data_IF_510568328812
#
_entry.id   IF_510568328812
#
_cell.length_a   1.000
_cell.length_b   1.000
_cell.length_c   1.000
_cell.angle_alpha   90.00
_cell.angle_beta   90.00
_cell.angle_gamma   90.00
#
_symmetry.space_group_name_H-M   'P 1'
#
loop_
_entity.id
_entity.type
_entity.pdbx_description
1 polymer ?
#
# COMPACT_ATOMS: atom_id res chain seq x y z
N UNK A 1 -7.64 10.33 -16.29
CA UNK A 1 -6.13 9.88 -15.90
C UNK A 1 -5.30 9.12 -15.84
N UNK A 2 -4.31 9.34 -15.36
CA UNK A 2 -2.93 7.78 -15.80
C UNK A 2 -3.05 7.13 -14.38
N UNK A 3 -3.72 6.11 -14.21
CA UNK A 3 -3.44 4.87 -12.54
C UNK A 3 -1.87 4.30 -13.31
N UNK A 4 -1.26 3.78 -12.12
CA UNK A 4 -0.22 3.18 -12.00
C UNK A 4 -0.16 1.95 -10.69
N UNK A 5 0.25 1.34 -10.80
CA UNK A 5 0.29 0.18 -9.97
C UNK A 5 2.03 -0.84 -9.83
N UNK A 6 2.51 -1.29 -8.79
CA UNK A 6 3.51 -2.18 -8.44
C UNK A 6 4.87 -1.62 -8.73
N UNK A 7 5.10 -0.31 -8.32
CA UNK A 7 6.18 0.37 -8.45
C UNK A 7 7.69 -0.21 -7.60
N UNK A 8 6.98 -1.16 -6.41
CA UNK A 8 8.09 -2.01 -5.94
C UNK A 8 8.27 -3.29 -6.69
N UNK A 9 7.35 -3.65 -7.36
CA UNK A 9 7.84 -4.74 -8.21
C UNK A 9 8.69 -4.54 -9.41
N UNK A 10 8.24 -3.51 -9.53
CA UNK A 10 8.70 -2.74 -10.78
C UNK A 10 10.44 -2.57 -10.48
N UNK A 11 10.46 -1.77 -9.29
CA UNK A 11 12.08 -2.18 -9.02
C UNK A 11 12.55 -3.10 -8.90
N UNK A 12 12.21 -3.97 -8.11
CA UNK A 12 12.88 -5.54 -7.79
C UNK A 12 13.32 -6.18 -9.27
N UNK A 13 12.22 -6.16 -10.19
CA UNK A 13 12.65 -6.77 -11.61
C UNK A 13 14.21 -5.70 -12.36
N UNK A 14 13.86 -4.39 -12.54
CA UNK A 14 14.38 -3.20 -12.45
C UNK A 14 16.27 -3.75 -12.11
N UNK A 15 16.18 -3.52 -10.68
CA UNK A 15 17.06 -3.14 -9.54
C UNK A 15 17.53 -4.23 -8.82
N UNK A 16 16.78 -5.23 -8.44
CA UNK A 16 16.95 -6.51 -7.81
C UNK A 16 16.65 -5.53 -6.47
N UNK A 17 16.19 -4.62 -6.20
CA UNK A 17 15.71 -4.17 -4.68
C UNK A 17 14.25 -3.11 -4.60
N UNK A 18 13.78 -3.57 -3.84
CA UNK A 18 12.48 -2.17 -3.45
C UNK A 18 12.20 -1.24 -3.43
N UNK A 19 11.60 -0.77 -4.25
CA UNK A 19 11.62 0.81 -3.63
C UNK A 19 11.81 1.59 -2.83
N UNK A 20 11.71 1.18 -1.45
CA UNK A 20 12.14 1.77 -0.17
C UNK A 20 13.68 1.55 -0.23
N UNK A 21 14.34 1.07 -0.76
CA UNK A 21 15.73 1.05 -1.11
C UNK A 21 15.99 2.68 -1.53
N UNK A 22 17.57 2.99 -0.92
CA UNK A 22 17.86 4.57 -1.66
C UNK A 22 17.51 4.62 -3.05
N UNK A 23 18.18 3.95 -3.98
CA UNK A 23 18.19 3.60 -5.03
C UNK A 23 17.11 2.96 -5.71
N UNK A 24 16.59 2.44 -5.15
CA UNK A 24 14.99 1.92 -6.19
C UNK A 24 13.62 3.40 -5.10
N UNK A 25 13.96 4.52 -4.22
CA UNK A 25 13.01 5.33 -4.36
C UNK A 25 13.62 6.28 -5.52
N UNK A 26 15.10 6.74 -5.19
CA UNK A 26 15.53 7.24 -6.69
C UNK A 26 15.35 6.97 -8.11
N UNK A 27 14.98 5.88 -7.85
CA UNK A 27 14.33 5.57 -9.20
C UNK A 27 13.02 5.54 -9.68
N UNK A 28 12.06 4.88 -8.65
CA UNK A 28 10.88 5.11 -9.03
C UNK A 28 10.00 6.29 -8.22
N UNK A 29 10.90 7.70 -8.32
CA UNK A 29 10.14 8.95 -8.35
C UNK A 29 10.93 9.61 -9.78
N UNK A 30 12.09 9.26 -10.34
CA UNK A 30 12.11 9.31 -12.15
C UNK A 30 11.64 9.19 -12.24
N UNK A 31 11.00 7.63 -12.40
CA UNK A 31 9.53 6.72 -13.35
C UNK A 31 8.20 7.83 -13.42
N UNK A 32 7.88 8.15 -12.13
CA UNK A 32 6.63 9.38 -11.58
C UNK A 32 7.12 10.53 -12.13
N UNK A 33 8.40 10.71 -12.44
CA UNK A 33 8.11 12.40 -12.96
C UNK A 33 8.34 12.25 -14.29
N UNK A 34 8.58 10.95 -14.72
CA UNK A 34 8.56 11.26 -16.32
C UNK A 34 6.97 10.90 -16.68
N UNK A 35 6.32 10.28 -16.05
CA UNK A 35 4.98 9.72 -16.10
C UNK A 35 3.87 11.32 -15.89
N UNK A 36 4.13 12.14 -15.16
CA UNK A 36 4.07 13.18 -15.01
C UNK A 36 4.39 14.57 -16.47
N UNK A 37 5.48 14.36 -16.57
CA UNK A 37 5.84 15.25 -17.98
C UNK A 37 5.34 14.94 -19.15
N UNK A 38 4.75 13.42 -19.28
CA UNK A 38 3.85 12.78 -20.46
C UNK A 38 2.77 13.39 -20.04
N UNK A 39 1.83 12.85 -19.37
CA UNK A 39 0.65 13.81 -18.76
C UNK A 39 0.71 15.29 -19.19
N UNK A 40 1.60 16.25 -18.75
CA UNK A 40 1.83 17.29 -19.66
C UNK A 40 2.06 17.34 -20.86
N UNK A 41 2.63 16.65 -21.50
CA UNK A 41 2.61 16.70 -22.97
C UNK A 41 1.33 16.41 -23.84
N UNK A 42 0.99 15.55 -22.91
CA UNK A 42 -0.41 15.33 -23.92
C UNK A 42 -1.90 16.02 -23.53
N UNK A 43 -1.63 16.58 -22.43
CA UNK A 43 -2.41 18.20 -21.97
C UNK A 43 -2.11 19.31 -23.18
N UNK A 44 -0.83 19.78 -23.12
CA UNK A 44 -0.52 20.27 -24.22
C UNK A 44 -1.17 20.50 -25.23
N UNK A 45 -0.79 18.98 -26.13
CA UNK A 45 -1.13 18.35 -27.10
C UNK A 45 -2.93 18.47 -27.96
N UNK A 46 -3.25 17.75 -26.66
CA UNK A 46 -4.86 17.72 -27.08
C UNK A 46 -5.99 18.47 -26.56
N UNK A 47 -5.10 20.11 -25.80
CA UNK A 47 -6.18 20.25 -24.65
C UNK A 47 -6.90 18.91 -23.61
N UNK A 48 -6.70 17.99 -23.26
CA UNK A 48 -7.27 17.29 -22.61
C UNK A 48 -6.70 17.39 -20.92
N UNK A 49 -7.23 17.37 -19.82
CA UNK A 49 -6.93 17.34 -18.55
C UNK A 49 -6.12 15.76 -18.32
N UNK A 50 -5.03 15.75 -18.31
CA UNK A 50 -4.45 14.51 -17.94
C UNK A 50 -3.66 14.67 -16.78
N UNK A 51 -3.46 13.59 -15.51
CA UNK A 51 -2.89 13.25 -14.43
C UNK A 51 -2.74 12.11 -14.34
N UNK A 52 -1.82 12.03 -13.05
CA UNK A 52 -0.85 10.42 -12.48
C UNK A 52 -2.10 10.26 -11.26
N UNK A 53 -2.15 9.44 -11.18
CA UNK A 53 -3.15 8.99 -10.17
C UNK A 53 -2.96 7.70 -9.22
N UNK A 54 -2.74 7.29 -8.20
CA UNK A 54 -2.24 6.45 -7.29
C UNK A 54 -3.42 5.64 -7.22
N UNK A 55 -3.52 5.07 -7.92
CA UNK A 55 -5.08 3.65 -7.72
C UNK A 55 -5.54 3.38 -6.55
N UNK A 56 -6.58 3.11 -5.85
CA UNK A 56 -6.41 2.33 -4.65
C UNK A 56 -6.68 1.40 -5.89
N UNK A 57 -6.16 -0.61 -5.43
CA UNK A 57 -7.01 -1.69 -6.80
C UNK A 57 -7.07 -2.72 -6.00
N UNK A 58 -7.36 -3.11 -4.84
CA UNK A 58 -8.13 -3.88 -4.06
C UNK A 58 -8.06 -5.30 -4.80
N UNK A 59 -9.66 -5.37 -5.66
CA UNK A 59 -9.48 -6.97 -6.45
C UNK A 59 -8.44 -6.75 -7.44
N UNK A 60 -8.34 -5.74 -8.01
CA UNK A 60 -7.54 -5.50 -9.42
C UNK A 60 -6.05 -6.32 -9.26
N UNK A 61 -5.88 -6.01 -7.76
CA UNK A 61 -4.36 -5.98 -7.84
C UNK A 61 -3.88 -8.02 -7.77
N UNK A 62 -5.06 -8.61 -7.19
CA UNK A 62 -5.04 -10.24 -7.67
C UNK A 62 -5.25 -10.25 -8.77
N UNK A 63 -6.27 -9.73 -9.59
CA UNK A 63 -6.42 -9.93 -10.82
C UNK A 63 -5.18 -9.69 -12.11
N UNK A 64 -4.13 -8.58 -11.64
CA UNK A 64 -3.10 -8.25 -11.94
C UNK A 64 -1.92 -9.49 -12.04
N UNK A 65 -1.94 -9.54 -10.85
CA UNK A 65 -0.80 -10.47 -10.47
C UNK A 65 -1.26 -11.76 -10.96
N UNK A 66 -2.60 -12.05 -11.53
CA UNK A 66 -2.70 -13.48 -12.27
C UNK A 66 -2.64 -13.58 -13.45
N UNK A 67 -3.16 -12.61 -14.30
CA UNK A 67 -2.21 -12.08 -15.72
C UNK A 67 -1.16 -11.81 -16.11
N UNK A 68 -0.07 -11.98 -14.55
CA UNK A 68 1.30 -10.91 -15.03
C UNK A 68 1.96 -12.51 -14.76
N UNK A 69 1.42 -13.74 -13.85
CA UNK A 69 1.95 -15.16 -13.44
C UNK A 69 1.58 -16.10 -15.23
N UNK A 70 0.69 -15.38 -16.05
CA UNK A 70 0.27 -16.52 -17.04
C UNK A 70 0.94 -16.05 -18.14
N UNK A 71 1.42 -14.79 -18.17
CA UNK A 71 2.16 -14.49 -19.39
C UNK A 71 3.70 -13.98 -18.87
N UNK A 72 3.76 -14.02 -17.87
CA UNK A 72 5.31 -14.29 -17.20
C UNK A 72 6.23 -15.44 -16.92
N UNK A 73 5.46 -16.01 -16.21
CA UNK A 73 5.51 -17.04 -15.12
C UNK A 73 5.62 -16.42 -13.72
N UNK A 74 6.25 -16.95 -12.95
CA UNK A 74 6.41 -16.89 -11.72
C UNK A 74 7.74 -16.28 -11.89
N UNK A 75 8.11 -14.88 -11.51
CA UNK A 75 9.29 -14.02 -11.01
C UNK A 75 9.20 -14.11 -9.84
N UNK A 76 10.95 -14.57 -9.14
CA UNK A 76 10.87 -14.31 -7.33
C UNK A 76 10.66 -12.93 -7.18
N UNK A 77 10.05 -12.15 -5.99
CA UNK A 77 9.77 -11.05 -5.60
C UNK A 77 8.56 -9.75 -6.58
N UNK A 78 8.48 -10.46 -7.31
CA UNK A 78 7.55 -9.63 -8.68
C UNK A 78 6.38 -10.47 -9.11
N UNK A 79 6.44 -11.53 -9.23
CA UNK A 79 5.08 -12.17 -9.50
C UNK A 79 4.46 -13.70 -8.73
N UNK A 80 5.50 -13.75 -8.17
CA UNK A 80 4.90 -14.91 -6.88
C UNK A 80 4.43 -14.61 -5.97
N UNK A 81 3.65 -13.80 -5.98
CA UNK A 81 2.41 -13.46 -5.22
C UNK A 81 1.10 -13.48 -5.60
N UNK A 82 0.26 -13.41 -5.15
CA UNK A 82 -1.12 -13.52 -5.22
C UNK A 82 -1.75 -12.17 -5.66
N UNK A 83 -1.09 -11.19 -5.47
CA UNK A 83 -1.23 -9.88 -5.69
C UNK A 83 -0.01 -9.06 -6.13
N UNK A 84 -0.05 -7.23 -7.10
CA UNK A 84 0.63 -6.24 -7.06
C UNK A 84 0.64 -5.24 -5.86
N UNK A 85 1.74 -4.93 -5.80
CA UNK A 85 1.46 -3.95 -4.34
C UNK A 85 1.25 -2.83 -5.05
N UNK A 86 0.18 -2.42 -4.10
CA UNK A 86 -0.96 -0.94 -4.64
C UNK A 86 -0.04 0.10 -4.77
N UNK A 87 -0.22 1.17 -6.38
CA UNK A 87 0.50 2.46 -6.43
C UNK A 87 1.51 2.43 -6.00
N UNK A 88 1.97 3.05 -4.96
CA UNK A 88 3.31 3.31 -4.29
C UNK A 88 3.58 2.93 -2.98
N UNK A 89 2.58 2.23 -2.32
CA UNK A 89 2.64 2.22 -1.34
C UNK A 89 3.64 1.33 -1.22
N UNK A 90 4.16 1.49 0.89
CA UNK A 90 5.24 0.34 0.91
C UNK A 90 4.81 -0.94 1.12
N UNK A 91 5.36 -1.93 1.01
CA UNK A 91 4.94 -3.49 0.53
C UNK A 91 4.52 -4.38 2.10
N UNK A 92 3.97 -4.41 2.72
CA UNK A 92 3.09 -5.00 3.83
C UNK A 92 3.59 -5.78 5.02
N UNK A 93 5.05 -6.66 3.79
CA UNK A 93 5.97 -7.09 4.70
C UNK A 93 7.50 -6.92 5.14
N UNK A 94 7.31 -5.18 4.82
CA UNK A 94 8.38 -4.50 5.33
C UNK A 94 7.84 -3.78 6.42
N UNK A 95 9.10 -4.24 7.71
CA UNK A 95 9.38 -3.75 9.38
C UNK A 95 9.26 -1.83 8.76
N UNK A 96 8.31 -0.73 9.02
CA UNK A 96 8.48 0.03 8.83
C UNK A 96 7.31 0.96 10.24
N UNK A 97 7.97 2.22 10.62
CA UNK A 97 7.11 2.67 11.59
C UNK A 97 5.72 3.84 10.81
N UNK A 98 5.14 4.09 11.50
CA UNK A 98 4.16 4.97 10.28
C UNK A 98 4.30 6.08 10.33
N UNK A 99 5.47 6.98 10.74
CA UNK A 99 6.15 8.52 10.72
C UNK A 99 7.39 7.88 9.28
N UNK A 100 7.77 7.27 9.30
CA UNK A 100 8.71 6.44 8.38
C UNK A 100 8.18 6.07 6.60
N UNK A 101 7.01 5.49 7.03
CA UNK A 101 6.29 5.34 6.04
C UNK A 101 5.32 6.60 5.41
N UNK A 102 4.76 7.11 6.27
CA UNK A 102 4.23 8.14 5.92
C UNK A 102 5.14 9.51 4.68
N UNK A 103 6.57 9.87 5.72
CA UNK A 103 7.44 10.33 5.27
C UNK A 103 8.12 9.69 3.81
N UNK A 104 8.03 8.37 3.60
CA UNK A 104 8.53 8.14 2.06
C UNK A 104 7.54 8.05 1.48
N UNK A 105 6.18 8.02 1.59
CA UNK A 105 5.06 7.70 0.64
C UNK A 105 4.29 9.23 0.53
N UNK A 106 4.65 10.57 0.92
CA UNK A 106 5.02 11.50 0.94
C UNK A 106 5.26 12.07 -0.46
N UNK A 107 6.50 11.93 -0.65
CA UNK A 107 7.02 11.87 -2.07
C UNK A 107 6.57 11.64 -3.27
N UNK A 108 5.82 10.22 -2.91
CA UNK A 108 4.97 9.84 -3.96
C UNK A 108 3.70 10.61 -4.54
N UNK A 109 3.16 10.63 -3.53
CA UNK A 109 1.71 11.48 -3.73
C UNK A 109 1.72 12.66 -4.18
N UNK A 110 2.98 13.39 -4.05
CA UNK A 110 3.15 14.88 -4.87
C UNK A 110 3.26 14.78 -6.28
N UNK A 111 3.44 13.47 -6.40
CA UNK A 111 3.60 12.80 -8.27
C UNK A 111 2.66 12.39 -8.37
N UNK A 112 1.90 12.97 -7.92
CA UNK A 112 0.19 11.64 -7.93
C UNK A 112 -0.87 13.17 -8.43
N UNK A 113 -1.03 13.90 -8.87
CA UNK A 113 -1.65 14.71 -8.91
C UNK A 113 -3.26 14.63 -9.36
N UNK A 114 -3.57 13.56 -9.64
CA UNK A 114 -4.70 12.96 -9.86
C UNK A 114 -5.67 12.42 -8.53
N UNK A 115 -4.54 12.29 -8.02
CA UNK A 115 -5.00 11.52 -6.58
C UNK A 115 -4.01 10.39 -5.72
N UNK A 116 -4.36 10.49 -4.60
CA UNK A 116 -3.01 9.07 -4.39
C UNK A 116 -3.76 9.41 -2.38
N UNK A 117 -3.77 7.97 -2.03
CA UNK A 117 -4.31 8.11 -0.08
C UNK A 117 -2.80 6.88 0.00
N UNK A 118 -2.79 7.00 1.64
CA UNK A 118 -1.64 6.55 2.09
C UNK A 118 -2.39 5.96 3.34
N UNK A 119 -2.49 4.83 3.37
CA UNK A 119 -3.04 3.79 4.45
C UNK A 119 -1.71 3.50 5.82
N UNK A 120 -2.49 3.82 7.50
CA UNK A 120 -1.39 3.76 8.13
C UNK A 120 -2.35 2.63 9.10
N UNK A 121 -1.92 1.69 9.76
CA UNK A 121 -2.17 1.25 10.48
C UNK A 121 -1.41 1.59 12.02
N UNK A 122 -2.66 2.17 12.91
CA UNK A 122 -2.15 2.54 14.46
C UNK A 122 -2.81 1.86 15.37
N UNK A 123 -2.14 1.40 16.38
CA UNK A 123 -2.97 0.17 17.60
C UNK A 123 -3.77 1.15 17.58
N UNK A 124 -4.45 0.44 18.75
CA UNK A 124 -5.52 1.08 19.82
C UNK A 124 -5.35 2.51 20.51
N UNK A 125 -5.54 3.19 20.06
CA UNK A 125 -5.40 4.60 20.65
C UNK A 125 -6.16 5.48 21.26
N UNK A 126 -7.21 4.80 21.74
CA UNK A 126 -8.23 5.40 22.59
C UNK A 126 -7.91 6.27 23.61
N UNK A 127 -7.04 5.53 24.38
CA UNK A 127 -6.34 5.93 25.72
C UNK A 127 -5.07 6.87 25.40
N UNK A 128 -4.43 7.38 24.15
CA UNK A 128 -3.24 8.19 24.19
C UNK A 128 -3.42 8.99 22.85
N UNK A 129 -4.50 10.03 23.25
CA UNK A 129 -5.00 10.90 22.34
C UNK A 129 -3.77 12.28 21.89
N UNK A 130 -2.77 12.01 22.89
CA UNK A 130 -1.26 12.92 22.31
C UNK A 130 -0.53 12.12 20.83
N UNK A 131 -0.31 10.76 20.91
CA UNK A 131 -0.23 10.13 20.27
C UNK A 131 -1.05 9.96 18.65
N UNK A 132 -2.13 10.27 18.92
CA UNK A 132 -3.22 10.43 17.54
C UNK A 132 -2.94 11.81 17.16
N UNK A 133 -2.88 13.15 17.95
CA UNK A 133 -2.55 14.39 17.29
C UNK A 133 -1.58 14.33 17.08
N UNK A 134 -0.51 13.70 17.32
CA UNK A 134 1.32 13.71 16.54
C UNK A 134 1.23 12.91 14.83
N UNK A 135 0.24 12.19 14.75
CA UNK A 135 0.06 11.35 13.91
C UNK A 135 -0.56 12.34 13.00
N UNK A 136 -1.59 12.79 13.75
CA UNK A 136 -2.64 13.95 12.54
C UNK A 136 -1.91 15.06 12.21
N UNK A 137 -1.17 15.89 12.96
CA UNK A 137 -0.30 16.67 12.86
C UNK A 137 0.97 16.35 11.97
N UNK A 138 1.26 14.95 11.69
CA UNK A 138 2.75 14.74 11.37
C UNK A 138 1.83 14.35 9.52
N UNK A 139 0.51 14.04 9.73
CA UNK A 139 -0.07 13.71 8.16
C UNK A 139 -0.58 15.46 7.26
N UNK A 140 -1.17 16.08 8.55
CA UNK A 140 -1.26 17.99 8.09
C UNK A 140 -0.53 18.39 6.92
N UNK A 141 0.90 18.14 7.88
CA UNK A 141 2.48 18.75 7.80
C UNK A 141 3.24 17.96 6.40
N UNK A 142 2.86 16.99 6.19
CA UNK A 142 3.50 15.92 4.81
C UNK A 142 2.72 15.12 3.89
N UNK A 143 1.30 15.07 4.11
CA UNK A 143 0.86 13.97 3.46
C UNK A 143 -0.30 14.94 2.87
N UNK A 144 -0.56 14.41 1.94
CA UNK A 144 -2.55 15.17 0.99
C UNK A 144 -3.59 14.50 1.61
N UNK A 145 -3.40 12.96 1.13
CA UNK A 145 -4.56 12.56 1.98
C UNK A 145 -3.89 11.14 2.42
N UNK A 146 -4.75 10.49 3.57
CA UNK A 146 -4.43 9.46 4.13
C UNK A 146 -5.92 8.82 5.71
N UNK A 147 -5.67 7.71 5.68
CA UNK A 147 -6.28 6.91 6.17
C UNK A 147 -5.61 6.39 7.74
N UNK A 148 -5.96 6.38 8.42
CA UNK A 148 -5.76 5.50 9.61
C UNK A 148 -6.83 4.38 10.02
N UNK A 149 -5.93 3.25 10.14
CA UNK A 149 -6.73 1.80 10.30
C UNK A 149 -6.68 1.89 11.88
N UNK A 150 -7.25 1.22 12.36
CA UNK A 150 -6.45 -0.10 13.49
C UNK A 150 -7.16 -1.10 13.43
N UNK A 151 -5.95 -1.85 14.03
CA UNK A 151 -5.84 -3.15 13.93
C UNK A 151 -7.18 -3.88 15.48
N UNK A 152 -8.24 -3.20 15.30
CA UNK A 152 -9.12 -3.54 16.11
C UNK A 152 -10.21 -4.06 15.76
N UNK A 153 -10.58 -5.46 15.94
CA UNK A 153 -11.60 -6.94 15.58
C UNK A 153 -12.49 -6.85 16.95
N UNK A 154 -13.74 -7.49 16.49
CA UNK A 154 -14.90 -7.79 17.26
C UNK A 154 -14.95 -9.23 17.06
N UNK A 155 -14.71 -10.07 18.12
CA UNK A 155 -15.25 -11.05 18.39
C UNK A 155 -16.64 -11.21 18.46
N UNK A 156 -17.60 -11.93 17.98
CA UNK A 156 -18.75 -12.08 17.96
C UNK A 156 -19.02 -13.06 19.04
N UNK A 157 -18.69 -14.12 19.05
CA UNK A 157 -18.63 -15.34 20.13
C UNK A 157 -18.41 -15.07 21.44
N UNK A 158 -17.41 -13.90 21.59
CA UNK A 158 -17.41 -13.66 23.45
C UNK A 158 -16.79 -12.34 23.60
N UNK A 159 -16.91 -11.58 23.15
CA UNK A 159 -17.10 -9.65 22.75
C UNK A 159 -15.57 -9.22 23.17
N UNK A 160 -14.70 -10.27 22.86
CA UNK A 160 -13.85 -9.52 22.70
C UNK A 160 -13.33 -8.26 21.41
N UNK A 161 -12.23 -7.54 21.82
CA UNK A 161 -12.22 -6.07 21.41
C UNK A 161 -10.88 -5.85 21.19
N UNK A 162 -10.41 -6.29 20.20
CA UNK A 162 -8.85 -6.25 19.43
C UNK A 162 -8.66 -6.88 18.24
N UNK A 163 -6.82 -7.48 18.60
CA UNK A 163 -6.47 -7.90 17.39
C UNK A 163 -6.76 -9.18 16.88
N UNK A 164 -7.52 -9.68 16.13
CA UNK A 164 -7.69 -11.02 16.19
C UNK A 164 -6.58 -11.73 15.28
N UNK A 165 -6.08 -12.51 15.86
CA UNK A 165 -4.89 -13.45 15.12
C UNK A 165 -5.09 -14.54 13.64
N UNK A 166 -4.97 -13.94 12.45
CA UNK A 166 -4.04 -14.39 11.24
C UNK A 166 -3.28 -15.55 11.82
N UNK A 167 -3.94 -16.95 11.61
CA UNK A 167 -3.11 -17.84 11.53
C UNK A 167 -3.28 -18.74 10.15
N UNK A 168 -1.70 -19.39 10.02
CA UNK A 168 -1.86 -20.03 8.60
C UNK A 168 -1.77 -21.48 9.07
N UNK A 169 -2.80 -22.10 8.38
CA UNK A 169 -3.05 -23.96 8.94
C UNK A 169 -1.57 -24.41 7.83
N UNK A 170 -1.61 -25.97 8.45
CA UNK A 170 -0.14 -26.53 7.68
C UNK A 170 -0.88 -26.56 6.03
N UNK A 171 -2.21 -26.66 5.21
CA UNK A 171 -2.60 -26.61 3.82
C UNK A 171 -2.57 -25.37 3.26
N UNK A 172 -1.59 -23.98 4.15
CA UNK A 172 -2.02 -22.87 3.49
C UNK A 172 -2.76 -22.49 3.37
N UNK A 173 -4.00 -22.46 3.95
CA UNK A 173 -5.41 -21.88 4.76
C UNK A 173 -4.90 -20.54 5.61
N UNK A 174 -5.15 -19.05 5.48
CA UNK A 174 -5.31 -18.04 6.41
C UNK A 174 -6.56 -18.54 7.04
N UNK A 175 -6.66 -18.22 8.40
CA UNK A 175 -7.94 -18.79 9.39
C UNK A 175 -7.73 -17.80 10.54
N UNK A 176 -9.00 -16.60 10.59
CA UNK A 176 -8.60 -15.90 11.71
C UNK A 176 -9.29 -16.29 13.14
N UNK A 177 -8.27 -15.97 14.16
CA UNK A 177 -8.31 -17.04 15.79
C UNK A 177 -8.75 -15.78 16.40
N UNK A 178 -9.79 -15.81 17.36
CA UNK A 178 -9.93 -14.88 18.54
C UNK A 178 -8.90 -15.34 19.76
N UNK A 179 -7.70 -14.73 19.78
CA UNK A 179 -6.86 -14.64 20.57
C UNK A 179 -6.92 -15.37 22.20
N UNK A 180 -8.61 -14.85 23.01
CA UNK A 180 -9.46 -14.66 24.00
C UNK A 180 -10.15 -16.15 23.98
N UNK A 181 -11.08 -16.59 23.24
CA UNK A 181 -11.53 -17.77 23.27
C UNK A 181 -11.56 -18.97 22.04
N UNK A 182 -10.91 -18.79 20.58
CA UNK A 182 -9.87 -19.65 20.70
C UNK A 182 -11.15 -20.15 18.97
N UNK A 183 -12.03 -19.06 19.01
CA UNK A 183 -13.30 -19.03 17.67
C UNK A 183 -12.26 -18.87 16.47
N UNK A 184 -13.08 -19.44 15.93
CA UNK A 184 -12.16 -19.25 14.18
C UNK A 184 -13.17 -19.00 13.33
N UNK A 185 -13.34 -17.97 12.65
CA UNK A 185 -14.41 -17.88 11.17
C UNK A 185 -13.74 -18.49 10.05
N UNK A 186 -14.64 -19.16 9.78
CA UNK A 186 -14.74 -20.40 8.56
C UNK A 186 -15.22 -19.56 7.17
N UNK A 187 -15.63 -18.33 7.00
CA UNK A 187 -16.17 -18.19 5.82
C UNK A 187 -15.09 -17.51 4.93
#
# INVERSE_FOLDING_TARGET
SLGYAGLCEMCVRMLGKTHTSPEGQKFALEVMQKLNDKCNEWKAAENISYSVYGTPMESTTYKFAKCLQKRFGVIPGVTDKNYITNSYHVHVTEHIDAFSKLKFEAEFQKLSPGGAISYVEVPNLQNNIEAVLSVMKFIYDNIVYAELNTKSDYCEHCGYDGEIKIITEPNGKLVWECPNCGCRDQE
#
